data_IF_026930554730
#
_entry.id   IF_026930554730
#
_cell.length_a   1.000
_cell.length_b   1.000
_cell.length_c   1.000
_cell.angle_alpha   90.00
_cell.angle_beta   90.00
_cell.angle_gamma   90.00
#
_symmetry.space_group_name_H-M   'P 1'
#
loop_
_entity.id
_entity.type
_entity.pdbx_description
1 polymer ?
#
# COMPACT_ATOMS: atom_id res chain seq x y z
N UNK A 1 3.49 9.51 21.86
CA UNK A 1 2.78 10.05 20.20
C UNK A 1 1.97 9.84 20.15
N UNK A 2 1.03 10.78 19.15
CA UNK A 2 -0.39 10.56 18.70
C UNK A 2 0.29 10.47 17.29
N UNK A 3 -0.64 9.76 16.23
CA UNK A 3 -0.64 9.49 15.13
C UNK A 3 -1.45 8.81 14.92
N UNK A 4 -1.85 8.77 13.06
CA UNK A 4 -2.90 8.02 12.81
C UNK A 4 -2.30 6.93 11.78
N UNK A 5 -2.72 5.88 11.74
CA UNK A 5 -2.51 4.59 11.09
C UNK A 5 -3.51 5.11 9.57
N UNK A 6 -2.59 5.16 8.42
CA UNK A 6 -3.45 4.71 6.67
C UNK A 6 -3.89 3.56 6.62
N UNK A 7 -5.35 3.97 6.28
CA UNK A 7 -6.08 2.56 5.86
C UNK A 7 -5.47 2.22 4.41
N UNK A 8 -4.55 0.72 4.61
CA UNK A 8 -4.29 0.42 3.11
C UNK A 8 -5.35 0.23 2.29
N UNK A 9 -6.59 -0.58 2.76
CA UNK A 9 -7.80 -1.03 2.28
C UNK A 9 -6.99 -2.39 2.30
N UNK A 10 -7.51 -3.66 1.63
CA UNK A 10 -7.39 -5.24 1.30
C UNK A 10 -5.83 -5.16 1.26
N UNK A 11 -5.73 -5.78 2.25
CA UNK A 11 -3.53 -6.33 1.84
C UNK A 11 -3.53 -7.67 1.36
N UNK A 12 -2.44 -8.41 1.02
CA UNK A 12 -2.23 -9.46 0.14
C UNK A 12 -1.57 -10.27 1.48
N UNK A 13 -1.69 -11.23 1.78
CA UNK A 13 -1.44 -12.42 2.57
C UNK A 13 -0.46 -12.88 1.48
N UNK A 14 1.00 -13.60 2.10
CA UNK A 14 2.07 -13.92 1.60
C UNK A 14 3.21 -12.62 1.21
N UNK A 15 3.10 -11.26 1.21
CA UNK A 15 3.67 -10.55 1.07
C UNK A 15 3.65 -9.06 2.01
N UNK A 16 5.05 -8.44 2.01
CA UNK A 16 4.84 -7.75 2.97
C UNK A 16 4.14 -6.41 2.37
N UNK A 17 3.31 -6.23 3.44
CA UNK A 17 2.21 -5.02 3.42
C UNK A 17 3.12 -4.02 4.22
N UNK A 18 3.61 -2.43 3.25
CA UNK A 18 3.70 -1.78 4.07
C UNK A 18 2.38 -0.72 4.94
N UNK A 19 2.58 -0.60 6.14
CA UNK A 19 1.86 0.34 6.77
C UNK A 19 2.23 1.84 6.49
N UNK A 20 1.52 2.90 6.96
CA UNK A 20 1.89 4.22 6.51
C UNK A 20 1.30 4.77 8.17
N UNK A 21 2.20 5.59 8.88
CA UNK A 21 1.26 6.04 10.23
C UNK A 21 2.02 7.40 9.93
N UNK A 22 0.89 8.57 9.50
CA UNK A 22 1.28 9.87 10.00
C UNK A 22 1.45 9.88 11.49
N UNK A 23 2.36 10.79 11.67
CA UNK A 23 3.28 11.25 12.95
C UNK A 23 2.86 12.70 13.07
N UNK A 24 1.85 12.86 14.26
CA UNK A 24 1.14 14.31 14.65
C UNK A 24 2.14 14.91 15.54
N UNK A 25 2.45 13.93 16.82
CA UNK A 25 3.42 14.58 17.76
C UNK A 25 3.82 13.01 18.44
N UNK A 26 5.11 13.64 18.94
CA UNK A 26 6.20 12.77 18.92
C UNK A 26 6.58 13.01 21.27
N UNK A 27 6.62 12.16 22.04
CA UNK A 27 6.87 12.58 23.32
C UNK A 27 7.80 12.11 23.61
N UNK A 28 8.73 12.44 24.58
CA UNK A 28 10.27 12.72 24.68
C UNK A 28 10.54 10.93 25.89
N UNK A 29 9.38 10.11 25.92
CA UNK A 29 9.87 9.24 27.38
C UNK A 29 8.92 7.87 27.27
N UNK A 30 8.39 7.65 25.63
CA UNK A 30 7.55 6.57 25.66
C UNK A 30 7.89 5.89 23.96
N UNK A 31 8.75 4.50 24.42
CA UNK A 31 8.92 3.79 23.24
C UNK A 31 7.56 3.66 22.35
N UNK A 32 7.09 4.36 21.54
CA UNK A 32 5.40 3.63 20.63
C UNK A 32 6.26 2.60 19.69
N UNK A 33 4.80 2.02 19.63
CA UNK A 33 4.81 0.86 18.50
C UNK A 33 3.54 0.95 17.81
N UNK A 34 3.73 0.01 16.36
CA UNK A 34 2.71 -0.57 15.76
C UNK A 34 2.23 -1.77 15.87
N UNK A 35 1.10 -1.94 16.80
CA UNK A 35 0.15 -2.90 16.88
C UNK A 35 -0.32 -3.82 15.85
N UNK A 36 -0.60 -5.38 15.67
CA UNK A 36 -1.18 -5.96 14.58
C UNK A 36 -1.62 -7.19 14.83
N UNK A 37 -3.55 -7.20 15.19
CA UNK A 37 -4.00 -8.51 16.25
C UNK A 37 -4.82 -8.93 15.08
N UNK A 38 -5.07 -9.69 15.33
CA UNK A 38 -6.65 -10.65 14.76
C UNK A 38 -7.60 -9.75 15.30
N UNK A 39 -9.06 -9.58 14.63
CA UNK A 39 -9.94 -8.40 15.18
C UNK A 39 -10.76 -9.64 16.17
N UNK A 40 -11.06 -9.26 17.46
CA UNK A 40 -11.83 -9.78 18.28
C UNK A 40 -10.83 -10.44 19.52
N UNK A 41 -9.52 -10.20 19.50
CA UNK A 41 -8.54 -10.87 20.20
C UNK A 41 -8.53 -9.79 21.48
N UNK A 42 -7.67 -9.85 22.86
CA UNK A 42 -7.83 -9.41 23.20
C UNK A 42 -6.55 -9.74 24.35
N UNK A 43 -5.99 -10.86 24.03
CA UNK A 43 -4.81 -11.21 24.70
C UNK A 43 -3.57 -10.65 23.88
N UNK A 44 -2.27 -10.22 24.44
CA UNK A 44 -0.97 -9.75 24.30
C UNK A 44 -0.71 -11.04 23.21
N UNK A 45 -0.31 -12.34 23.81
CA UNK A 45 0.30 -13.17 23.28
C UNK A 45 -0.22 -13.42 21.92
N UNK A 46 -1.57 -13.32 21.13
CA UNK A 46 -2.09 -13.26 20.12
C UNK A 46 -1.38 -11.94 19.00
N UNK A 47 -0.53 -10.82 18.99
CA UNK A 47 -0.34 -9.96 18.77
C UNK A 47 0.68 -10.79 17.05
N UNK A 48 0.10 -9.98 16.20
CA UNK A 48 1.06 -10.92 14.93
C UNK A 48 1.96 -10.12 15.06
N UNK A 49 2.43 -8.64 15.43
CA UNK A 49 3.51 -8.05 15.35
C UNK A 49 3.50 -6.48 16.28
N UNK A 50 4.11 -6.55 17.47
CA UNK A 50 4.77 -5.36 18.09
C UNK A 50 6.34 -4.68 17.59
N UNK A 51 5.72 -3.70 16.22
CA UNK A 51 6.80 -3.07 15.94
C UNK A 51 7.35 -1.83 16.41
N UNK A 52 8.57 -1.26 17.20
CA UNK A 52 8.97 -0.46 17.86
C UNK A 52 9.46 0.39 16.63
N UNK A 53 8.78 1.73 16.89
CA UNK A 53 8.88 2.99 15.73
C UNK A 53 10.23 3.55 16.24
N UNK A 54 11.02 4.07 15.59
CA UNK A 54 12.30 4.46 15.97
C UNK A 54 11.16 6.91 16.33
N UNK A 55 12.31 7.17 16.72
CA UNK A 55 11.68 8.62 16.70
C UNK A 55 11.87 9.24 15.89
N UNK A 56 10.91 9.68 15.57
CA UNK A 56 10.42 10.60 14.14
C UNK A 56 9.82 12.04 14.85
N UNK A 57 10.04 13.23 13.92
CA UNK A 57 9.70 14.36 13.83
C UNK A 57 8.19 14.13 13.93
N UNK A 58 7.30 15.49 14.25
CA UNK A 58 6.04 15.94 14.34
C UNK A 58 5.83 16.31 12.57
N UNK A 59 5.10 15.90 11.88
CA UNK A 59 4.87 16.01 10.42
C UNK A 59 5.31 15.36 9.50
N UNK A 60 5.19 14.17 9.95
CA UNK A 60 6.69 13.00 9.20
C UNK A 60 5.57 12.42 9.08
N UNK A 61 5.93 11.21 8.17
CA UNK A 61 5.54 9.90 8.17
C UNK A 61 6.54 8.35 8.65
N UNK A 62 6.16 7.70 9.14
CA UNK A 62 6.88 5.95 9.63
C UNK A 62 6.10 5.30 8.74
N UNK A 63 7.12 4.15 8.13
CA UNK A 63 6.31 2.94 7.59
C UNK A 63 6.74 1.85 8.26
N UNK A 64 5.89 0.51 8.11
CA UNK A 64 6.35 -0.45 8.49
C UNK A 64 6.00 -1.41 7.71
N UNK A 65 7.00 -2.30 7.36
CA UNK A 65 6.95 -3.54 6.58
C UNK A 65 6.30 -4.83 6.70
N UNK A 66 5.20 -5.47 6.85
CA UNK A 66 4.32 -6.60 7.73
C UNK A 66 4.27 -7.59 6.69
N UNK A 67 4.34 -8.85 7.57
CA UNK A 67 3.62 -10.22 7.05
C UNK A 67 2.66 -10.27 7.60
N UNK A 68 1.39 -10.90 7.08
CA UNK A 68 0.30 -11.25 7.66
C UNK A 68 0.02 -12.49 7.61
N UNK A 69 -0.23 -13.53 8.72
CA UNK A 69 0.03 -14.64 8.57
C UNK A 69 -1.31 -15.71 8.08
N UNK A 70 -2.28 -15.20 7.58
CA UNK A 70 -3.19 -15.49 6.72
C UNK A 70 -4.57 -14.72 6.71
N UNK A 71 -5.41 -15.14 5.82
CA UNK A 71 -6.69 -14.23 5.69
C UNK A 71 -7.17 -14.25 6.62
N UNK A 72 -7.87 -12.89 6.86
CA UNK A 72 -8.78 -12.72 7.68
C UNK A 72 -8.56 -11.17 8.11
N UNK A 73 -9.83 -10.87 9.36
CA UNK A 73 -9.69 -9.01 9.36
C UNK A 73 -8.47 -9.03 10.99
N UNK A 74 -7.52 -8.26 10.70
CA UNK A 74 -6.69 -7.45 11.25
C UNK A 74 -7.19 -6.24 12.15
N UNK A 75 -6.96 -5.95 13.47
CA UNK A 75 -6.88 -4.46 14.12
C UNK A 75 -5.43 -3.82 13.61
N UNK A 76 -5.24 -2.80 13.36
CA UNK A 76 -3.38 -2.05 13.80
C UNK A 76 -3.68 -0.77 13.71
N UNK A 77 -3.07 -0.44 15.06
CA UNK A 77 -3.24 0.95 15.82
C UNK A 77 -1.78 1.48 16.36
N UNK A 78 -1.76 2.25 17.00
CA UNK A 78 -0.64 2.63 17.96
C UNK A 78 -0.50 2.40 19.23
N UNK A 79 0.42 1.82 20.04
CA UNK A 79 0.47 2.07 21.85
C UNK A 79 1.75 1.84 21.98
N UNK A 80 1.99 2.25 23.60
CA UNK A 80 3.34 2.31 24.24
C UNK A 80 4.08 1.16 23.74
N UNK A 81 5.09 0.54 23.39
CA UNK A 81 6.15 -0.59 23.51
C UNK A 81 5.89 -1.16 24.66
N UNK A 82 5.02 -2.80 24.76
CA UNK A 82 4.91 -3.43 25.93
C UNK A 82 3.83 -3.63 26.05
N UNK A 83 2.70 -2.55 25.66
CA UNK A 83 1.67 -1.90 26.37
C UNK A 83 0.75 -3.23 26.37
N UNK A 84 -1.01 -3.43 26.77
CA UNK A 84 -1.89 -4.63 26.54
C UNK A 84 -2.26 -3.82 25.32
N UNK A 85 -2.86 -4.93 24.88
CA UNK A 85 -4.30 -4.78 23.30
C UNK A 85 -5.41 -3.52 23.58
N UNK A 86 -5.88 -3.88 24.77
CA UNK A 86 -6.46 -2.92 25.38
C UNK A 86 -6.46 -1.14 25.45
N UNK A 87 -5.26 -1.28 25.39
CA UNK A 87 -4.42 0.34 25.32
C UNK A 87 -3.89 0.92 23.85
N UNK A 88 -4.02 -0.01 22.93
CA UNK A 88 -4.22 0.48 21.36
C UNK A 88 -5.03 1.40 21.19
N UNK A 89 -4.61 2.66 20.66
CA UNK A 89 -5.50 3.60 20.74
C UNK A 89 -6.42 3.17 19.02
N UNK A 90 -7.47 3.93 19.01
CA UNK A 90 -8.18 4.33 17.60
C UNK A 90 -7.61 3.48 16.22
N UNK A 91 -8.09 2.28 16.78
CA UNK A 91 -7.41 1.04 15.65
C UNK A 91 -8.13 1.10 14.48
N UNK A 92 -7.39 1.29 13.19
CA UNK A 92 -8.18 0.39 12.06
C UNK A 92 -8.19 -0.61 11.71
N UNK A 93 -9.40 -1.12 11.40
CA UNK A 93 -9.63 -2.84 10.66
C UNK A 93 -9.03 -2.93 9.19
N UNK A 94 -8.31 -4.21 9.00
CA UNK A 94 -7.98 -4.40 7.88
C UNK A 94 -8.39 -5.81 7.17
N UNK A 95 -8.27 -5.72 6.00
CA UNK A 95 -9.13 -7.14 5.47
C UNK A 95 -7.74 -7.91 4.58
N UNK A 96 -7.07 -8.80 4.77
CA UNK A 96 -6.02 -9.35 4.28
C UNK A 96 -6.46 -10.95 3.54
N UNK A 97 -6.31 -10.71 2.26
CA UNK A 97 -6.60 -11.77 1.38
C UNK A 97 -5.75 -12.18 0.75
N UNK A 98 -5.61 -13.48 0.04
CA UNK A 98 -4.12 -14.05 -0.67
C UNK A 98 -4.67 -13.38 -2.52
N UNK A 99 -5.90 -12.97 -2.77
CA UNK A 99 -5.98 -12.33 -3.84
C UNK A 99 -6.84 -10.56 -3.34
N UNK A 100 -6.57 -9.73 -2.64
CA UNK A 100 -6.88 -8.41 -2.61
C UNK A 100 -7.36 -7.78 -3.75
N UNK A 101 -8.74 -7.20 -3.39
CA UNK A 101 -9.20 -6.11 -4.17
C UNK A 101 -8.84 -5.23 -4.56
N UNK A 102 -8.29 -4.70 -5.90
CA UNK A 102 -7.33 -3.29 -5.95
C UNK A 102 -8.31 -2.53 -6.89
N UNK A 103 -8.25 -1.47 -6.67
CA UNK A 103 -8.71 -0.74 -7.78
C UNK A 103 -7.54 0.45 -8.22
N UNK A 104 -7.47 1.18 -9.69
CA UNK A 104 -6.78 2.31 -9.77
C UNK A 104 -7.60 2.99 -10.90
N UNK A 105 -7.45 4.51 -10.13
CA UNK A 105 -8.31 5.59 -10.98
C UNK A 105 -7.25 6.27 -11.62
N UNK A 106 -7.63 6.53 -12.79
CA UNK A 106 -6.87 7.66 -13.50
C UNK A 106 -7.24 8.88 -13.47
N UNK A 107 -6.86 10.21 -13.72
CA UNK A 107 -7.52 11.52 -13.37
C UNK A 107 -8.84 11.67 -14.98
N UNK A 108 -8.02 10.54 -16.01
CA UNK A 108 -8.44 11.14 -16.87
C UNK A 108 -8.47 9.46 -18.04
N UNK A 109 -9.32 9.18 -18.62
CA UNK A 109 -9.12 7.85 -19.89
C UNK A 109 -8.21 8.78 -20.89
N UNK A 110 -7.86 9.59 -20.72
CA UNK A 110 -6.90 10.04 -22.01
C UNK A 110 -5.45 10.85 -21.35
N UNK A 111 -4.41 10.72 -22.02
CA UNK A 111 -3.19 11.68 -21.59
C UNK A 111 -2.57 12.02 -22.55
N UNK A 112 -1.73 13.06 -23.34
CA UNK A 112 -0.61 13.59 -23.95
C UNK A 112 0.17 12.30 -23.53
N UNK A 113 1.36 12.34 -24.58
CA UNK A 113 2.14 11.37 -25.07
C UNK A 113 3.68 12.21 -23.83
N UNK A 114 3.92 11.11 -22.56
CA UNK A 114 5.08 11.63 -21.95
C UNK A 114 4.90 12.21 -21.02
N UNK A 115 3.70 12.92 -20.64
CA UNK A 115 2.74 13.19 -19.82
C UNK A 115 2.70 12.72 -18.11
N UNK A 116 3.07 13.17 -16.98
CA UNK A 116 3.17 13.18 -15.60
C UNK A 116 2.08 13.10 -15.50
N UNK A 117 0.91 12.04 -15.12
CA UNK A 117 -0.44 11.79 -14.59
C UNK A 117 -0.15 11.15 -13.23
N UNK A 118 -1.35 12.19 -12.20
CA UNK A 118 -1.50 11.18 -10.50
C UNK A 118 -2.23 10.33 -10.74
N UNK A 119 -2.32 9.04 -10.28
CA UNK A 119 -2.82 7.49 -10.00
C UNK A 119 -3.41 7.64 -8.87
N UNK A 120 -4.26 7.63 -8.57
CA UNK A 120 -4.81 6.82 -6.63
C UNK A 120 -5.30 5.05 -7.31
N UNK A 121 -4.98 4.53 -6.27
CA UNK A 121 -4.39 3.07 -6.11
C UNK A 121 -5.26 2.84 -4.60
N UNK A 122 -5.98 2.08 -4.42
CA UNK A 122 -6.71 1.51 -3.26
C UNK A 122 -6.70 -0.12 -3.02
N UNK A 123 -6.42 -0.86 -2.07
CA UNK A 123 -5.62 -2.06 -2.23
C UNK A 123 -4.51 -2.47 -2.23
N UNK A 124 -4.03 -3.89 -2.23
CA UNK A 124 -2.82 -4.63 -2.38
C UNK A 124 -1.61 -4.17 -1.76
N UNK A 125 -0.41 -2.71 -1.74
CA UNK A 125 0.23 -2.16 -1.24
C UNK A 125 1.04 -2.70 -0.75
N UNK A 126 1.66 -4.07 -1.29
CA UNK A 126 2.83 -4.66 -1.16
C UNK A 126 4.08 -4.36 -1.98
N UNK A 127 5.17 -4.24 -1.22
CA UNK A 127 6.37 -3.14 -1.70
C UNK A 127 6.55 -4.00 -2.88
N UNK A 128 6.54 -4.89 -3.32
CA UNK A 128 6.79 -6.05 -4.71
C UNK A 128 5.53 -5.65 -5.12
N UNK A 129 4.91 -4.78 -5.14
CA UNK A 129 3.72 -4.90 -6.12
C UNK A 129 4.13 -3.39 -6.93
N UNK A 130 3.27 -3.55 -8.26
CA UNK A 130 4.18 -2.95 -9.46
C UNK A 130 2.42 -1.85 -10.52
N UNK A 131 2.71 -0.72 -11.18
CA UNK A 131 2.16 -0.43 -12.27
C UNK A 131 3.10 -0.71 -13.34
N UNK A 132 2.30 -0.92 -14.57
CA UNK A 132 2.73 -0.92 -15.56
C UNK A 132 1.83 -0.53 -16.88
N UNK A 133 2.29 0.03 -17.93
CA UNK A 133 1.46 0.26 -18.99
C UNK A 133 2.06 -1.09 -19.69
N UNK A 134 0.60 -1.63 -21.00
CA UNK A 134 0.97 -2.84 -21.61
C UNK A 134 -0.32 -2.27 -22.63
N UNK A 135 0.83 -2.01 -24.31
CA UNK A 135 -0.02 -1.47 -25.40
C UNK A 135 -1.37 -2.28 -25.74
N UNK A 136 -2.55 -1.89 -26.08
CA UNK A 136 -3.49 -2.86 -26.68
C UNK A 136 -3.10 -3.92 -27.87
N UNK A 137 -3.95 -5.02 -27.40
CA UNK A 137 -3.06 -6.11 -28.29
C UNK A 137 -2.12 -6.76 -28.80
N UNK A 138 -1.32 -6.36 -27.57
CA UNK A 138 0.42 -6.90 -27.34
C UNK A 138 0.48 -7.69 -26.03
N UNK A 139 0.92 -8.90 -25.93
CA UNK A 139 1.06 -9.34 -24.73
C UNK A 139 3.08 -8.40 -24.20
N UNK A 140 3.19 -7.97 -24.65
CA UNK A 140 4.40 -7.34 -24.19
C UNK A 140 3.99 -6.19 -23.36
N UNK A 141 4.75 -6.18 -21.97
CA UNK A 141 5.17 -5.18 -21.45
C UNK A 141 5.62 -3.94 -22.06
N UNK A 142 5.51 -2.73 -21.47
CA UNK A 142 6.06 -1.31 -22.08
C UNK A 142 7.43 -1.99 -21.56
N UNK A 143 8.49 -1.55 -21.96
CA UNK A 143 10.34 -1.51 -20.83
C UNK A 143 9.65 -0.42 -20.25
N UNK A 144 8.94 0.99 -20.34
CA UNK A 144 9.44 1.79 -19.20
C UNK A 144 8.51 1.77 -17.90
N UNK A 145 8.14 0.72 -17.70
CA UNK A 145 7.54 0.04 -16.37
C UNK A 145 8.10 1.46 -14.96
N UNK A 146 7.44 2.33 -15.17
CA UNK A 146 8.28 2.95 -13.18
C UNK A 146 7.14 1.97 -12.07
N UNK A 147 8.85 1.69 -11.79
CA UNK A 147 8.65 1.30 -10.49
C UNK A 147 8.43 1.96 -9.40
N UNK A 148 7.26 2.45 -9.01
CA UNK A 148 7.13 3.29 -8.40
C UNK A 148 7.00 2.36 -6.65
N UNK A 149 7.79 2.67 -6.03
CA UNK A 149 7.55 2.41 -4.85
C UNK A 149 6.82 3.30 -4.02
N UNK A 150 5.17 2.32 -4.28
CA UNK A 150 4.06 3.21 -3.55
C UNK A 150 4.53 2.97 -2.18
N UNK A 151 5.42 2.86 -1.28
CA UNK A 151 5.43 3.04 0.07
C UNK A 151 6.09 4.85 0.31
N UNK A 152 7.01 5.80 -0.97
CA UNK A 152 7.74 6.86 -0.66
C UNK A 152 6.83 8.30 -1.00
N UNK A 153 5.62 8.16 -1.10
CA UNK A 153 4.18 8.88 -1.33
C UNK A 153 3.26 8.33 -0.77
N UNK A 154 2.05 9.87 -0.63
CA UNK A 154 1.44 9.51 0.25
C UNK A 154 0.03 8.26 -0.26
N UNK A 155 0.14 7.36 0.93
CA UNK A 155 -0.87 6.44 0.76
C UNK A 155 -2.34 6.47 -0.36
N UNK A 156 -1.73 5.57 -1.54
CA UNK A 156 -2.93 5.57 -2.74
C UNK A 156 -2.49 6.04 -3.88
N UNK A 157 -1.45 7.05 -3.62
CA UNK A 157 -0.83 8.21 -5.06
C UNK A 157 -0.10 7.94 -5.32
N UNK A 158 -0.12 7.61 -6.78
CA UNK A 158 1.40 8.03 -6.94
C UNK A 158 1.48 8.81 -8.66
N UNK A 159 2.84 9.09 -9.32
CA UNK A 159 2.68 9.83 -10.41
C UNK A 159 3.38 8.43 -11.32
N UNK A 160 2.74 8.23 -12.73
CA UNK A 160 2.95 7.74 -13.77
C UNK A 160 3.80 8.61 -14.93
N UNK A 161 4.32 8.55 -15.74
CA UNK A 161 4.60 9.11 -16.67
C UNK A 161 4.08 8.63 -17.59
N UNK A 162 2.84 9.16 -19.06
CA UNK A 162 2.07 7.99 -20.10
C UNK A 162 3.56 7.82 -21.15
N UNK A 163 2.87 6.65 -22.05
CA UNK A 163 4.03 6.28 -22.90
C UNK A 163 4.53 7.35 -23.98
N UNK A 164 5.03 7.43 -24.33
CA UNK A 164 5.74 8.20 -25.50
C UNK A 164 5.21 7.91 -26.19
N UNK A 165 4.86 6.55 -27.05
CA UNK A 165 4.11 6.39 -28.47
C UNK A 165 2.32 6.66 -28.14
N UNK A 166 1.61 7.32 -29.04
CA UNK A 166 0.48 7.01 -29.17
C UNK A 166 -0.37 6.00 -29.35
N UNK A 167 -1.45 5.45 -28.81
CA UNK A 167 -2.25 4.53 -28.81
C UNK A 167 -3.04 4.00 -27.79
N UNK A 168 -3.86 2.95 -27.86
CA UNK A 168 -4.22 2.33 -26.76
C UNK A 168 -3.99 1.80 -25.88
N UNK A 169 -4.37 1.99 -24.70
CA UNK A 169 -3.27 0.87 -23.40
C UNK A 169 -3.94 0.77 -22.77
N UNK A 170 -3.75 -0.27 -21.68
CA UNK A 170 -4.15 -0.41 -20.46
C UNK A 170 -2.96 -0.57 -19.17
N UNK A 171 -3.43 0.53 -18.18
CA UNK A 171 -2.73 0.62 -16.83
C UNK A 171 -2.93 -0.89 -16.33
N UNK A 172 -2.26 -1.02 -15.72
CA UNK A 172 -2.36 -2.42 -15.17
C UNK A 172 -1.37 -2.24 -13.43
N UNK A 173 -2.19 -2.91 -12.47
CA UNK A 173 -1.61 -3.12 -11.14
C UNK A 173 -1.53 -4.31 -10.79
N UNK A 174 -0.72 -4.97 -10.43
CA UNK A 174 0.29 -6.29 -10.07
C UNK A 174 1.41 -6.82 -9.23
N UNK A 175 1.35 -8.17 -9.77
CA UNK A 175 2.81 -8.50 -9.21
C UNK A 175 3.44 -9.27 -9.12
N UNK A 176 4.43 -9.99 -9.26
CA UNK A 176 5.49 -11.11 -9.84
C UNK A 176 5.24 -12.41 -8.79
N UNK A 177 5.00 -13.23 -9.51
CA UNK A 177 4.63 -14.57 -9.05
C UNK A 177 5.57 -16.20 -9.62
N UNK A 178 6.47 -16.35 -9.05
CA UNK A 178 7.08 -17.69 -9.65
C UNK A 178 8.14 -17.49 -11.15
N UNK A 179 7.98 -16.22 -11.21
CA UNK A 179 8.27 -15.77 -12.34
C UNK A 179 6.81 -14.67 -13.75
N UNK A 180 5.95 -15.03 -13.19
CA UNK A 180 4.69 -14.72 -14.02
C UNK A 180 4.46 -13.74 -13.42
N UNK A 181 3.71 -12.80 -14.30
CA UNK A 181 3.53 -11.48 -14.08
C UNK A 181 1.41 -11.52 -14.05
N UNK A 182 1.62 -11.36 -12.55
CA UNK A 182 -0.17 -11.17 -12.13
C UNK A 182 -0.62 -9.55 -12.17
N UNK A 183 -1.93 -9.66 -12.91
CA UNK A 183 -2.44 -8.35 -13.08
C UNK A 183 -3.71 -8.31 -12.25
N UNK A 184 -3.52 -7.68 -10.73
CA UNK A 184 -4.82 -7.70 -9.94
C UNK A 184 -5.88 -6.86 -10.55
N UNK A 185 -5.65 -5.76 -11.33
CA UNK A 185 -6.71 -4.65 -11.95
C UNK A 185 -6.14 -4.43 -13.22
N UNK A 186 -7.06 -3.36 -13.91
CA UNK A 186 -6.62 -2.66 -15.36
C UNK A 186 -7.50 -1.70 -15.53
N UNK A 187 -7.04 -1.22 -15.78
CA UNK A 187 -7.58 0.34 -16.64
C UNK A 187 -7.75 0.60 -17.90
N UNK A 188 -8.25 1.31 -18.99
CA UNK A 188 -7.86 1.64 -20.10
C UNK A 188 -7.31 3.00 -20.28
N UNK A 189 -6.26 3.45 -20.83
CA UNK A 189 -5.82 4.59 -21.23
C UNK A 189 -5.68 5.15 -22.83
N UNK A 190 -6.15 5.78 -23.34
CA UNK A 190 -5.34 6.43 -24.93
C UNK A 190 -4.56 7.64 -24.44
N UNK A 191 -3.09 7.46 -25.07
CA UNK A 191 -2.18 7.93 -25.15
C UNK A 191 -2.61 8.93 -26.78
N UNK A 192 -2.67 10.13 -26.44
CA UNK A 192 -2.98 11.22 -27.60
C UNK A 192 -1.29 11.90 -27.71
N UNK A 193 -1.30 12.75 -28.78
CA UNK A 193 -0.80 13.80 -28.95
C UNK A 193 0.06 14.98 -27.96
#
# INVERSE_FOLDING_TARGET
>A
MTGTVRDPGQVRVDAETTFLIDVESWGPSEYNALFVYPEGVTDRASLVVEDQMDQCEAGTYWSALINLPGPGRYMVGLAPFGAEISEVKDPITIEAAYEPQVTIKLPSGTSPRGEVMPIEISGGHSHKDQVWFQKAGSDEREENVQFSQLWNKEAGRMELRAPHEEGDYTVHYGWQDDGEWISATEVPLTVTK
#
